data_IF_849448858367
#
_entry.id   IF_849448858367
#
_cell.length_a   1.000
_cell.length_b   1.000
_cell.length_c   1.000
_cell.angle_alpha   90.00
_cell.angle_beta   90.00
_cell.angle_gamma   90.00
#
_symmetry.space_group_name_H-M   'P 1'
#
loop_
_entity.id
_entity.type
_entity.pdbx_description
1 polymer ?
#
# COMPACT_ATOMS: atom_id res chain seq x y z
N UNK A 1 -25.46 15.68 1.08
CA UNK A 1 -25.55 17.51 1.14
C UNK A 1 -24.73 16.90 2.77
N UNK A 2 -24.53 16.22 3.57
CA UNK A 2 -23.99 16.13 4.96
C UNK A 2 -22.29 16.22 4.45
N UNK A 3 -22.15 14.60 3.42
CA UNK A 3 -20.81 14.57 3.41
C UNK A 3 -19.85 15.20 2.37
N UNK A 4 -20.70 15.96 1.79
CA UNK A 4 -19.36 17.37 1.18
C UNK A 4 -19.11 18.27 1.97
N UNK A 5 -19.28 18.38 3.03
CA UNK A 5 -19.08 18.88 4.47
C UNK A 5 -17.33 18.53 5.00
N UNK A 6 -16.97 17.15 4.44
CA UNK A 6 -15.95 16.40 4.80
C UNK A 6 -14.48 17.21 4.06
N UNK A 7 -13.17 17.16 4.39
CA UNK A 7 -11.54 17.66 3.22
C UNK A 7 -11.95 17.40 2.12
N UNK A 8 -11.92 15.90 1.94
CA UNK A 8 -12.05 15.28 0.62
C UNK A 8 -13.88 15.05 0.17
N UNK A 9 -14.52 15.61 0.53
CA UNK A 9 -16.07 15.43 0.56
C UNK A 9 -16.44 14.25 0.00
N UNK A 10 -17.55 14.24 -1.40
CA UNK A 10 -18.66 13.49 -1.02
C UNK A 10 -18.18 12.86 -2.72
N UNK A 11 -17.88 11.27 -2.65
CA UNK A 11 -17.45 10.43 -4.10
C UNK A 11 -18.90 11.15 -4.94
N UNK A 12 -18.53 11.14 -5.92
CA UNK A 12 -19.46 11.27 -7.66
C UNK A 12 -19.20 9.68 -8.31
N UNK A 13 -18.11 9.36 -8.87
CA UNK A 13 -17.75 9.09 -9.75
C UNK A 13 -16.24 8.03 -9.89
N UNK A 14 -16.33 7.29 -10.20
CA UNK A 14 -14.63 6.44 -10.57
C UNK A 14 -14.72 6.50 -12.21
N UNK A 15 -13.41 7.24 -12.20
CA UNK A 15 -12.82 7.09 -14.05
C UNK A 15 -12.19 6.60 -14.05
N UNK A 16 -11.85 5.46 -15.47
CA UNK A 16 -10.76 4.66 -15.71
C UNK A 16 -10.23 3.89 -14.74
N UNK A 17 -11.32 3.22 -13.77
CA UNK A 17 -11.14 2.11 -12.76
C UNK A 17 -10.01 2.57 -12.19
N UNK A 18 -9.51 3.84 -11.89
CA UNK A 18 -8.46 4.22 -11.07
C UNK A 18 -8.37 5.50 -10.31
N UNK A 19 -9.34 6.99 -10.83
CA UNK A 19 -9.87 8.27 -10.04
C UNK A 19 -10.38 8.04 -9.66
N UNK A 20 -10.79 8.41 -8.35
CA UNK A 20 -12.41 8.85 -7.80
C UNK A 20 -12.44 10.46 -7.74
N UNK A 21 -13.81 10.78 -8.39
CA UNK A 21 -14.04 12.00 -8.65
C UNK A 21 -14.93 12.27 -7.26
N UNK A 22 -14.51 13.26 -6.39
CA UNK A 22 -15.47 13.49 -5.45
C UNK A 22 -15.79 15.50 -5.36
N UNK A 23 -16.86 15.21 -5.15
CA UNK A 23 -17.50 16.97 -4.44
C UNK A 23 -17.05 17.57 -3.14
N UNK A 24 -16.31 18.77 -2.96
CA UNK A 24 -16.62 19.36 -1.72
C UNK A 24 -17.41 20.49 -1.84
N UNK A 25 -17.50 21.34 -0.35
CA UNK A 25 -17.92 22.76 -0.84
C UNK A 25 -17.57 23.52 -1.58
N UNK A 26 -16.66 23.28 -1.59
CA UNK A 26 -15.58 24.49 -2.77
C UNK A 26 -15.02 24.44 -3.86
N UNK A 27 -15.69 23.19 -4.22
CA UNK A 27 -14.77 22.66 -5.48
C UNK A 27 -14.74 21.14 -5.67
N UNK A 28 -13.97 20.43 -6.08
CA UNK A 28 -13.77 18.98 -6.08
C UNK A 28 -12.04 18.56 -5.80
N UNK A 29 -12.22 17.33 -5.14
CA UNK A 29 -10.71 16.69 -5.77
C UNK A 29 -10.92 14.91 -6.46
N UNK A 30 -9.62 15.14 -7.29
CA UNK A 30 -9.49 13.76 -7.87
C UNK A 30 -8.47 13.51 -6.92
N UNK A 31 -8.85 11.91 -6.60
CA UNK A 31 -8.21 10.79 -6.17
C UNK A 31 -7.75 9.73 -6.97
N UNK A 32 -6.44 9.90 -6.89
CA UNK A 32 -5.62 8.53 -7.60
C UNK A 32 -5.73 7.27 -6.16
N UNK A 33 -7.17 6.35 -6.74
CA UNK A 33 -7.10 5.21 -5.67
C UNK A 33 -5.91 4.38 -5.26
N UNK A 34 -5.41 4.26 -6.48
CA UNK A 34 -4.15 3.35 -5.92
C UNK A 34 -3.22 3.67 -4.92
N UNK A 35 -2.62 4.96 -5.19
CA UNK A 35 -1.80 5.39 -4.14
C UNK A 35 -2.53 6.08 -3.31
N UNK A 36 -3.55 6.13 -2.84
CA UNK A 36 -4.26 6.47 -1.59
C UNK A 36 -4.02 5.48 -1.09
N UNK A 37 -4.80 4.01 -1.28
CA UNK A 37 -4.82 2.79 -0.92
C UNK A 37 -3.14 2.43 -0.08
N UNK A 38 -2.37 2.48 -1.32
CA UNK A 38 -1.13 2.05 -1.01
C UNK A 38 -0.80 2.41 0.22
N UNK A 39 -0.51 3.82 0.26
CA UNK A 39 -0.28 4.88 1.37
C UNK A 39 -0.91 4.68 2.75
N UNK A 40 -2.35 4.18 2.51
CA UNK A 40 -2.89 3.93 3.34
C UNK A 40 -2.41 2.48 3.84
N UNK A 41 -2.69 1.81 3.20
CA UNK A 41 -1.73 0.22 4.14
C UNK A 41 -0.73 0.71 4.50
N UNK A 42 0.42 1.34 3.61
CA UNK A 42 1.90 1.67 4.92
C UNK A 42 1.99 1.93 5.93
N UNK A 43 0.86 2.97 6.18
CA UNK A 43 0.99 4.12 7.71
C UNK A 43 0.22 3.06 8.52
N UNK A 44 -1.10 1.87 8.24
CA UNK A 44 -1.39 1.03 9.22
C UNK A 44 -0.25 -0.29 9.36
N UNK A 45 0.66 -0.35 8.70
CA UNK A 45 1.56 -1.54 8.75
C UNK A 45 2.95 -0.66 9.46
N UNK A 46 2.72 0.28 9.54
CA UNK A 46 3.71 1.22 9.99
C UNK A 46 3.60 1.58 11.38
N UNK A 47 2.30 1.87 11.82
CA UNK A 47 1.80 1.89 13.03
C UNK A 47 1.49 0.56 13.97
N UNK A 48 1.12 -0.59 13.13
CA UNK A 48 1.44 -1.70 13.57
C UNK A 48 2.76 -2.25 14.19
N UNK A 49 3.52 -1.89 13.36
CA UNK A 49 5.10 -2.74 13.25
C UNK A 49 5.41 -1.78 15.02
N UNK A 50 5.30 -0.30 15.02
CA UNK A 50 5.55 0.49 16.23
C UNK A 50 4.50 0.06 17.71
N UNK A 51 3.31 -0.26 17.52
CA UNK A 51 2.34 -0.31 18.66
C UNK A 51 2.47 -2.47 19.06
N UNK A 52 2.28 -3.14 18.17
CA UNK A 52 2.29 -4.45 18.56
C UNK A 52 2.57 -5.42 17.69
N UNK A 53 3.56 -5.35 16.85
CA UNK A 53 3.95 -6.10 15.50
C UNK A 53 3.35 -6.11 14.83
N UNK A 54 3.45 -6.75 13.48
CA UNK A 54 2.63 -6.81 12.54
C UNK A 54 1.74 -7.86 12.55
N UNK A 55 0.32 -8.02 12.51
CA UNK A 55 0.10 -9.15 12.83
C UNK A 55 0.22 -9.99 11.01
N UNK A 56 0.53 -11.63 11.67
CA UNK A 56 0.50 -12.41 10.40
C UNK A 56 -0.83 -13.29 10.20
N UNK A 57 -0.93 -13.64 9.30
CA UNK A 57 -2.08 -14.27 8.55
C UNK A 57 -1.49 -16.34 8.24
N UNK A 58 -1.78 -17.25 8.79
CA UNK A 58 -0.65 -18.27 8.66
C UNK A 58 -1.99 -19.12 7.67
N UNK A 59 -1.08 -19.30 6.24
CA UNK A 59 -1.22 -19.99 5.57
C UNK A 59 -1.57 -21.38 5.28
N UNK A 60 -3.07 -21.65 4.92
CA UNK A 60 -3.49 -22.87 5.01
C UNK A 60 -2.49 -24.12 4.06
N UNK A 61 -1.74 -23.81 3.32
CA UNK A 61 -0.68 -24.54 2.97
C UNK A 61 0.36 -23.42 2.43
N UNK A 62 1.42 -23.62 3.08
CA UNK A 62 2.57 -23.40 2.55
C UNK A 62 2.73 -23.46 1.04
N UNK A 63 3.36 -22.03 0.94
CA UNK A 63 3.44 -21.81 -0.46
C UNK A 63 4.74 -21.95 -0.28
N UNK A 64 5.30 -22.85 -1.24
CA UNK A 64 6.75 -23.02 -1.99
C UNK A 64 7.30 -22.25 -3.13
N UNK A 65 8.27 -21.11 -2.58
CA UNK A 65 8.54 -20.23 -3.37
C UNK A 65 10.26 -20.75 -4.17
N UNK A 66 10.02 -21.24 -5.65
CA UNK A 66 11.39 -21.23 -6.02
C UNK A 66 12.40 -20.14 -6.56
N UNK A 67 13.80 -20.27 -5.75
CA UNK A 67 14.62 -19.14 -6.33
C UNK A 67 16.02 -19.78 -6.26
N UNK A 68 16.71 -18.61 -6.51
CA UNK A 68 18.19 -18.95 -6.50
C UNK A 68 18.91 -19.09 -5.10
N UNK A 69 20.13 -20.21 -5.59
CA UNK A 69 20.24 -20.50 -3.81
C UNK A 69 21.37 -19.28 -3.24
N UNK A 70 21.39 -18.65 -4.04
CA UNK A 70 21.66 -17.06 -3.60
C UNK A 70 20.80 -16.15 -2.97
N UNK A 71 19.66 -15.99 -3.56
CA UNK A 71 18.39 -15.31 -3.04
C UNK A 71 17.88 -15.66 -1.95
N UNK A 72 17.60 -17.13 -1.91
CA UNK A 72 17.70 -17.86 -1.04
C UNK A 72 17.64 -17.73 0.41
N UNK A 73 19.69 -18.04 0.13
CA UNK A 73 20.30 -17.70 1.28
C UNK A 73 19.98 -16.18 1.81
N UNK A 74 19.92 -15.01 0.88
CA UNK A 74 19.69 -13.93 1.38
C UNK A 74 18.66 -13.56 2.20
N UNK A 75 17.62 -13.85 1.58
CA UNK A 75 16.44 -14.03 2.53
C UNK A 75 16.19 -14.48 3.64
N UNK A 76 16.62 -15.97 4.05
CA UNK A 76 16.69 -16.26 5.02
C UNK A 76 17.84 -15.77 6.10
N UNK A 77 18.36 -15.20 5.79
CA UNK A 77 19.56 -14.05 6.26
C UNK A 77 19.00 -13.26 7.43
N UNK A 78 17.63 -13.02 6.89
CA UNK A 78 17.16 -11.85 7.50
C UNK A 78 15.56 -12.70 8.00
N UNK A 79 15.40 -13.91 8.01
CA UNK A 79 14.42 -14.23 8.04
C UNK A 79 13.13 -13.79 9.16
N UNK A 80 14.37 -13.60 10.59
CA UNK A 80 13.48 -13.16 11.95
C UNK A 80 13.20 -11.80 11.52
N UNK A 81 13.35 -11.03 10.95
CA UNK A 81 13.44 -9.59 10.69
C UNK A 81 11.92 -9.57 9.66
N UNK A 82 11.99 -10.30 8.90
CA UNK A 82 10.95 -10.24 7.95
C UNK A 82 9.84 -10.90 8.73
N UNK A 83 9.74 -12.02 10.00
CA UNK A 83 9.14 -12.13 10.69
C UNK A 83 8.21 -11.15 11.57
N UNK A 84 9.35 -10.59 11.74
CA UNK A 84 8.98 -9.47 12.51
C UNK A 84 7.96 -7.99 11.93
N UNK A 85 7.97 -8.53 10.44
CA UNK A 85 6.94 -8.07 9.17
C UNK A 85 5.51 -8.34 8.57
N UNK A 86 5.99 -10.00 9.87
CA UNK A 86 4.03 -10.67 9.71
C UNK A 86 4.49 -11.45 8.32
N UNK A 87 6.15 -11.53 7.57
CA UNK A 87 6.49 -12.72 6.77
C UNK A 87 6.91 -14.22 7.44
N UNK A 88 6.74 -14.94 7.27
CA UNK A 88 7.38 -16.32 8.12
C UNK A 88 8.02 -17.04 7.04
N UNK A 89 9.38 -17.04 7.03
CA UNK A 89 9.46 -18.14 5.91
C UNK A 89 10.09 -18.87 6.60
N UNK A 90 10.82 -20.23 5.90
CA UNK A 90 11.76 -21.39 6.36
C UNK A 90 12.02 -22.05 4.96
N UNK A 91 13.66 -22.66 4.90
CA UNK A 91 14.55 -23.31 4.14
C UNK A 91 13.44 -24.53 3.66
N UNK A 92 13.37 -24.44 2.17
CA UNK A 92 12.59 -25.61 1.64
C UNK A 92 13.82 -26.34 0.75
N UNK A 93 14.85 -27.16 1.12
CA UNK A 93 16.11 -27.94 0.04
C UNK A 93 16.74 -26.20 0.28
N UNK A 94 17.68 -26.54 -0.85
CA UNK A 94 18.55 -25.59 -1.36
C UNK A 94 18.66 -24.38 -2.24
N UNK A 95 17.31 -24.51 -2.97
CA UNK A 95 16.85 -23.44 -3.94
C UNK A 95 15.57 -23.33 -3.70
N UNK A 96 14.74 -23.34 -2.32
CA UNK A 96 13.14 -22.93 -2.23
C UNK A 96 12.86 -22.61 -0.85
N UNK A 97 11.86 -21.22 -0.58
CA UNK A 97 11.40 -20.78 0.26
C UNK A 97 10.08 -21.30 0.79
N UNK A 98 9.74 -22.19 1.76
CA UNK A 98 8.55 -22.48 1.91
C UNK A 98 7.88 -21.22 2.93
N UNK A 99 7.08 -20.19 1.97
CA UNK A 99 5.94 -19.20 2.92
C UNK A 99 5.17 -19.61 4.13
N UNK A 100 5.34 -19.44 5.45
CA UNK A 100 4.51 -19.89 6.15
C UNK A 100 3.19 -18.85 6.47
N UNK A 101 3.57 -17.64 6.52
CA UNK A 101 2.96 -16.61 6.86
C UNK A 101 3.05 -15.35 6.31
N UNK A 102 1.90 -14.79 6.10
CA UNK A 102 1.76 -13.18 5.32
C UNK A 102 1.25 -12.38 6.11
N UNK A 103 1.23 -10.79 6.03
CA UNK A 103 0.79 -9.51 7.06
C UNK A 103 -0.65 -9.73 6.67
N UNK A 104 -1.32 -10.19 7.78
CA UNK A 104 -2.96 -10.26 7.21
C UNK A 104 -3.48 -9.00 6.92
N UNK A 105 -3.06 -8.02 7.02
CA UNK A 105 -3.74 -7.02 6.18
C UNK A 105 -3.30 -6.51 4.72
N UNK A 106 -2.78 -7.75 4.81
CA UNK A 106 -2.34 -7.75 2.29
C UNK A 106 -3.37 -8.45 2.19
N UNK A 107 -4.15 -8.77 3.17
CA UNK A 107 -5.09 -10.18 2.48
C UNK A 107 -4.58 -11.30 1.61
N UNK A 108 -5.57 -11.84 0.52
CA UNK A 108 -4.82 -12.75 -0.08
C UNK A 108 -3.63 -11.94 -1.44
N UNK A 109 -2.32 -12.29 -0.94
CA UNK A 109 -1.30 -11.63 -1.76
C UNK A 109 -0.37 -13.17 -2.65
N UNK A 110 0.57 -12.82 -3.67
CA UNK A 110 1.30 -13.69 -3.68
C UNK A 110 2.24 -13.69 -3.29
N UNK A 111 2.90 -14.69 -2.69
CA UNK A 111 3.86 -14.74 -1.51
C UNK A 111 4.95 -15.24 -2.61
N UNK A 112 5.13 -15.63 -3.39
CA UNK A 112 6.59 -15.52 -4.95
C UNK A 112 6.46 -14.37 -5.04
N UNK A 113 5.74 -13.41 -5.81
CA UNK A 113 5.61 -11.53 -5.75
C UNK A 113 6.52 -11.42 -4.51
N UNK A 114 5.73 -11.04 -3.77
CA UNK A 114 6.66 -10.67 -2.55
C UNK A 114 7.79 -10.82 -2.00
N UNK A 115 8.18 -11.92 -2.05
CA UNK A 115 9.57 -12.22 -2.15
C UNK A 115 10.66 -11.61 -3.00
N UNK A 116 10.35 -11.76 -3.84
CA UNK A 116 11.12 -10.87 -5.36
C UNK A 116 11.26 -9.61 -4.95
N UNK A 117 9.96 -9.09 -4.82
CA UNK A 117 9.82 -7.64 -4.61
C UNK A 117 10.76 -7.15 -3.52
N UNK A 118 10.73 -7.93 -2.28
CA UNK A 118 12.03 -7.78 -1.22
C UNK A 118 13.35 -8.00 -1.44
N UNK A 119 13.94 -9.11 -2.36
CA UNK A 119 14.86 -9.38 -3.09
C UNK A 119 15.43 -7.83 -3.63
N UNK A 120 14.52 -7.68 -4.43
CA UNK A 120 14.88 -6.42 -5.94
C UNK A 120 15.40 -5.26 -4.21
N UNK A 121 14.35 -4.88 -3.59
CA UNK A 121 14.40 -3.43 -2.65
C UNK A 121 15.78 -4.07 -1.71
N UNK A 122 16.19 -5.13 -1.54
CA UNK A 122 17.57 -5.68 -0.77
C UNK A 122 19.02 -5.64 -1.77
N UNK A 123 18.83 -5.72 -3.36
CA UNK A 123 19.51 -5.52 -3.91
C UNK A 123 20.01 -3.72 -4.65
N UNK A 124 18.69 -2.85 -4.12
CA UNK A 124 18.87 -1.82 -4.35
C UNK A 124 19.36 -0.55 -3.49
N UNK A 125 18.91 -1.35 -2.05
CA UNK A 125 19.51 -0.56 -0.64
C UNK A 125 20.78 -0.52 -0.42
N UNK A 126 21.95 -1.88 -0.90
CA UNK A 126 23.27 -1.99 -0.79
C UNK A 126 23.72 -2.29 0.35
N UNK A 127 24.74 -2.45 0.59
CA UNK A 127 25.48 -3.37 2.21
C UNK A 127 25.18 -2.04 3.33
N UNK A 128 25.68 -0.77 2.93
CA UNK A 128 25.92 0.49 3.69
C UNK A 128 24.95 0.76 4.69
N UNK A 129 23.18 0.56 4.10
CA UNK A 129 21.93 0.83 4.70
C UNK A 129 21.70 0.91 6.31
N UNK A 130 21.59 1.54 7.20
CA UNK A 130 21.23 0.72 8.06
C UNK A 130 20.25 -0.48 8.55
N UNK A 131 20.06 -1.39 9.18
CA UNK A 131 18.73 -2.27 9.45
C UNK A 131 17.15 -1.47 9.55
N UNK A 132 17.04 -0.93 10.03
CA UNK A 132 16.38 -0.04 10.17
C UNK A 132 15.35 0.30 8.89
N UNK A 133 16.52 1.30 7.97
CA UNK A 133 16.37 1.72 6.74
C UNK A 133 15.86 0.54 5.80
N UNK A 134 16.20 -0.18 5.56
CA UNK A 134 16.08 -1.57 4.82
C UNK A 134 14.54 -2.11 5.44
N UNK A 135 14.90 -1.91 7.06
CA UNK A 135 12.96 -2.39 7.15
C UNK A 135 11.79 -1.87 6.47
N UNK A 136 12.12 -0.02 6.98
CA UNK A 136 11.19 0.57 6.57
C UNK A 136 10.40 0.47 4.65
N UNK A 137 12.04 0.57 3.84
CA UNK A 137 11.58 0.24 2.30
C UNK A 137 11.15 -1.46 2.19
N UNK A 138 11.50 -2.59 2.88
CA UNK A 138 10.70 -3.65 2.57
C UNK A 138 9.06 -3.42 2.96
N UNK A 139 8.72 -2.67 4.10
CA UNK A 139 7.66 -2.44 4.40
C UNK A 139 6.86 -1.35 3.28
N UNK A 140 7.09 -0.92 3.01
CA UNK A 140 6.87 0.08 2.18
C UNK A 140 6.56 -0.10 0.49
N UNK A 141 7.26 -1.68 0.00
CA UNK A 141 7.60 -2.24 -1.24
C UNK A 141 6.36 -3.42 -0.41
N UNK A 142 5.96 -4.22 0.51
CA UNK A 142 5.11 -4.75 0.82
C UNK A 142 3.54 -4.03 0.76
N UNK A 143 3.38 -2.74 0.90
CA UNK A 143 2.15 -2.13 0.86
C UNK A 143 1.62 -2.19 -0.05
N UNK A 144 2.36 -2.42 -1.35
CA UNK A 144 2.21 -1.79 -2.86
C UNK A 144 1.38 -3.64 -2.86
N UNK A 145 1.54 -5.00 -2.23
CA UNK A 145 0.95 -6.07 -2.57
C UNK A 145 -0.53 -5.69 -1.97
N UNK A 146 -0.80 -5.26 -0.67
CA UNK A 146 -2.24 -5.00 -0.36
C UNK A 146 -2.93 -4.15 -0.87
N UNK A 147 -2.57 -3.73 -2.03
CA UNK A 147 -3.52 -2.56 -2.71
C UNK A 147 -4.65 -2.91 -3.33
N UNK A 148 -5.37 -1.44 -3.17
CA UNK A 148 -6.69 -2.15 -4.56
C UNK A 148 -5.74 -2.19 -5.52
N UNK A 149 -6.49 -3.25 -6.42
CA UNK A 149 -5.71 -3.35 -7.52
C UNK A 149 -6.26 -2.74 -8.77
N UNK A 150 -4.93 -2.02 -9.62
CA UNK A 150 -5.34 -1.40 -10.64
C UNK A 150 -6.56 -1.82 -11.47
N UNK A 151 -7.76 -1.27 -12.10
CA UNK A 151 -8.80 -1.56 -12.57
C UNK A 151 -9.95 -2.04 -12.03
N UNK A 152 -9.86 -1.97 -10.17
CA UNK A 152 -11.14 -2.44 -9.64
C UNK A 152 -12.23 -1.28 -9.81
N UNK A 153 -13.39 -1.89 -10.24
CA UNK A 153 -14.50 -0.86 -9.90
C UNK A 153 -15.37 -0.89 -8.53
N UNK A 154 -15.29 0.20 -8.06
CA UNK A 154 -15.63 0.49 -6.67
C UNK A 154 -17.42 1.21 -6.62
N UNK A 155 -17.69 0.40 -5.52
CA UNK A 155 -19.34 1.46 -5.02
C UNK A 155 -19.27 2.63 -4.54
N UNK A 156 -20.11 3.19 -4.47
CA UNK A 156 -19.90 4.78 -3.62
C UNK A 156 -19.74 4.91 -2.65
N UNK A 157 -20.30 3.82 -1.91
CA UNK A 157 -19.69 3.49 -0.16
C UNK A 157 -18.23 3.36 0.03
N UNK A 158 -17.73 2.53 -1.05
CA UNK A 158 -16.19 2.14 -0.67
C UNK A 158 -15.41 3.31 -0.91
N UNK A 159 -15.83 4.24 -2.11
CA UNK A 159 -15.17 5.30 -2.34
C UNK A 159 -15.36 6.23 -1.39
N UNK A 160 -16.46 6.71 -0.61
CA UNK A 160 -16.46 7.49 0.82
C UNK A 160 -15.99 6.28 1.56
N UNK A 161 -16.09 5.98 2.20
CA UNK A 161 -14.87 4.61 3.04
C UNK A 161 -13.42 5.24 3.06
N UNK A 162 -13.08 5.09 1.97
CA UNK A 162 -11.90 5.32 1.37
C UNK A 162 -11.00 6.96 1.61
N UNK A 163 -12.26 7.83 1.33
CA UNK A 163 -11.92 9.22 1.53
C UNK A 163 -12.01 9.56 2.88
N UNK A 164 -12.91 9.14 3.83
CA UNK A 164 -12.85 9.07 5.52
C UNK A 164 -11.51 8.20 5.87
N UNK A 165 -10.71 7.30 5.67
CA UNK A 165 -9.40 6.93 5.49
C UNK A 165 -8.59 7.73 5.49
N UNK A 166 -8.47 8.28 3.91
CA UNK A 166 -7.66 9.28 4.10
C UNK A 166 -7.52 10.42 4.68
N UNK A 167 -8.51 10.96 5.13
CA UNK A 167 -8.98 11.94 6.26
C UNK A 167 -8.02 11.85 7.38
N UNK A 168 -8.50 10.47 8.20
CA UNK A 168 -8.04 10.28 9.51
C UNK A 168 -6.27 9.60 9.45
N UNK A 169 -5.79 9.39 8.64
CA UNK A 169 -4.31 8.99 7.63
C UNK A 169 -3.68 9.93 7.66
N UNK A 170 -2.24 10.33 8.89
CA UNK A 170 -1.52 11.02 8.45
C UNK A 170 -0.62 10.85 7.55
N UNK A 171 -0.20 12.35 6.92
CA UNK A 171 0.46 12.24 5.02
C UNK A 171 0.08 11.19 4.35
N UNK A 172 -1.83 10.96 3.90
CA UNK A 172 -2.37 10.03 3.52
C UNK A 172 -2.45 11.16 1.93
N UNK A 173 -2.05 12.29 1.72
CA UNK A 173 -1.64 13.35 0.81
C UNK A 173 -0.45 13.37 -0.23
N UNK A 174 0.32 12.27 0.49
CA UNK A 174 1.61 11.79 -0.55
C UNK A 174 1.77 10.25 -0.15
N UNK A 175 2.38 9.63 -1.57
CA UNK A 175 2.43 8.40 -1.90
C UNK A 175 3.63 8.14 -1.29
N UNK A 176 4.19 6.58 -1.30
CA UNK A 176 5.75 6.36 -0.95
C UNK A 176 6.68 6.92 -1.37
N UNK A 177 6.37 7.60 -2.96
CA UNK A 177 7.26 8.18 -3.77
C UNK A 177 6.85 10.04 -3.84
N UNK A 178 6.47 10.58 -3.14
CA UNK A 178 6.11 11.95 -3.11
C UNK A 178 5.18 12.50 -4.25
N UNK A 179 4.67 11.32 -4.67
CA UNK A 179 3.22 12.25 -5.67
C UNK A 179 2.54 12.44 -5.32
N UNK A 180 1.49 13.55 -5.36
CA UNK A 180 0.44 13.66 -4.86
C UNK A 180 -0.42 12.55 -5.14
N UNK A 181 -1.42 11.94 -3.96
CA UNK A 181 -2.47 11.29 -3.95
C UNK A 181 -3.68 11.53 -4.51
N UNK A 182 -3.80 13.13 -4.26
CA UNK A 182 -5.17 13.61 -4.55
C UNK A 182 -4.65 14.90 -5.14
N UNK A 183 -5.50 15.73 -6.18
CA UNK A 183 -5.52 16.96 -6.78
C UNK A 183 -6.83 17.48 -5.70
N UNK A 184 -7.09 19.14 -5.44
CA UNK A 184 -8.10 19.68 -5.23
C UNK A 184 -8.27 21.04 -6.83
N UNK A 185 -9.41 21.13 -7.52
CA UNK A 185 -9.95 21.94 -7.90
C UNK A 185 -10.96 22.86 -7.09
N UNK A 186 -10.65 24.19 -7.46
CA UNK A 186 -11.55 25.30 -6.63
C UNK A 186 -12.96 25.81 -7.35
N UNK A 187 -13.56 25.56 -7.38
CA UNK A 187 -15.05 25.89 -7.93
C UNK A 187 -14.64 27.24 -9.26
N UNK A 188 -14.04 28.43 -8.53
CA UNK A 188 -13.68 29.02 -9.41
C UNK A 188 -12.80 28.97 -10.27
N UNK A 189 -11.47 28.25 -10.27
CA UNK A 189 -10.34 27.15 -10.71
C UNK A 189 -11.60 27.03 -12.33
N UNK A 190 -12.28 26.08 -11.67
CA UNK A 190 -12.77 25.01 -12.93
C UNK A 190 -13.75 26.26 -13.69
N UNK A 191 -14.50 26.89 -13.57
CA UNK A 191 -15.47 28.29 -14.01
C UNK A 191 -14.50 29.14 -14.96
N UNK A 192 -13.14 29.15 -14.69
CA UNK A 192 -12.37 29.94 -15.54
C UNK A 192 -11.87 28.89 -16.57
N UNK A 193 -11.69 28.21 -16.40
CA UNK A 193 -11.67 27.03 -17.60
C UNK A 193 -12.58 27.52 -18.73
N UNK A 194 -13.91 27.10 -18.30
CA UNK A 194 -15.33 27.50 -19.27
C UNK A 194 -15.16 29.13 -19.55
N UNK A 195 -14.28 30.13 -19.60
CA UNK A 195 -14.53 31.67 -19.29
C UNK A 195 -15.35 32.61 -18.59
N UNK A 196 -15.54 31.69 -17.27
CA UNK A 196 -16.63 32.61 -16.78
C UNK A 196 -15.45 33.28 -15.29
N UNK A 197 -16.18 34.29 -15.27
CA UNK A 197 -15.82 34.81 -13.70
C UNK A 197 -16.01 34.30 -12.18
#
# INVERSE_FOLDING_TARGET
>A
PEETQHPLGAARAQVHENYIIAQTATGMVIVDQHAAHERLVYERLKRQMAETGIKAQALLIPEIVELSASDASRLLEIADDLTALGLTIEPFGGHAIAVRETPAILGNVSAAALLRDVLDELADLGQSQSLQSKMEAILSRMACHGSIRSGRQMRAEEMNALLREMEATPHSGQCNHGRPTYVELKLHDIERLFGRR
#
